data_IF_311155431767
#
_entry.id   IF_311155431767
#
_cell.length_a   1.000
_cell.length_b   1.000
_cell.length_c   1.000
_cell.angle_alpha   90.00
_cell.angle_beta   90.00
_cell.angle_gamma   90.00
#
_symmetry.space_group_name_H-M   'P 1'
#
loop_
_entity.id
_entity.type
_entity.pdbx_description
1 polymer ?
#
# COMPACT_ATOMS: atom_id res chain seq x y z
N UNK A 1 -22.02 3.65 14.71
CA UNK A 1 -21.37 3.83 13.64
C UNK A 1 -21.68 3.55 12.80
N UNK A 2 -21.31 4.39 11.78
CA UNK A 2 -21.43 4.73 10.38
C UNK A 2 -21.32 3.06 9.13
N UNK A 3 -20.43 2.36 9.33
CA UNK A 3 -19.94 1.49 8.65
C UNK A 3 -21.30 0.47 8.82
N UNK A 4 -21.47 0.16 10.47
CA UNK A 4 -22.58 -1.09 9.93
C UNK A 4 -23.71 -0.54 9.85
N UNK A 5 -24.11 0.79 10.44
CA UNK A 5 -25.58 0.75 9.24
C UNK A 5 -25.54 1.00 8.30
N UNK A 6 -24.52 1.05 7.22
CA UNK A 6 -24.12 1.31 5.85
C UNK A 6 -24.69 -0.42 5.14
N UNK A 7 -23.73 -1.06 5.65
CA UNK A 7 -23.73 -2.40 5.47
C UNK A 7 -24.97 -3.06 6.03
N UNK A 8 -25.44 -2.66 6.95
CA UNK A 8 -26.78 -3.48 7.41
C UNK A 8 -28.10 -3.12 6.12
N UNK A 9 -28.25 -1.76 5.68
CA UNK A 9 -28.77 -0.96 5.07
C UNK A 9 -28.64 -1.78 3.55
N UNK A 10 -27.57 -2.17 2.93
CA UNK A 10 -27.14 -3.28 1.76
C UNK A 10 -27.82 -4.85 2.06
N UNK A 11 -28.10 -4.78 3.34
CA UNK A 11 -28.26 -6.37 3.53
C UNK A 11 -27.13 -7.30 4.03
N UNK A 12 -25.77 -6.78 4.18
CA UNK A 12 -24.58 -7.28 5.24
C UNK A 12 -25.65 -8.33 6.24
N UNK A 13 -24.90 -8.83 6.62
CA UNK A 13 -24.77 -9.28 8.44
C UNK A 13 -23.44 -8.83 8.86
N UNK A 14 -23.69 -7.79 10.08
CA UNK A 14 -22.35 -7.38 10.29
C UNK A 14 -21.56 -7.99 11.51
N UNK A 15 -20.31 -8.02 11.93
CA UNK A 15 -19.97 -7.83 13.36
C UNK A 15 -18.97 -7.26 13.20
N UNK A 16 -19.27 -6.57 14.49
CA UNK A 16 -18.01 -5.19 14.57
C UNK A 16 -17.14 -5.60 15.66
N UNK A 17 -16.08 -5.37 15.94
CA UNK A 17 -14.94 -4.89 16.33
C UNK A 17 -14.44 -3.37 17.00
N UNK A 18 -13.30 -3.88 17.39
CA UNK A 18 -13.32 -2.11 18.44
C UNK A 18 -13.81 -1.13 17.84
N UNK A 19 -14.75 -1.09 18.20
CA UNK A 19 -15.96 -0.16 18.07
C UNK A 19 -16.22 0.72 19.63
N UNK A 20 -15.66 1.06 20.51
CA UNK A 20 -15.59 1.47 22.04
C UNK A 20 -14.49 2.74 21.87
N UNK A 21 -14.68 3.67 21.07
CA UNK A 21 -13.75 4.61 21.15
C UNK A 21 -13.83 5.43 22.52
N UNK A 22 -12.67 5.50 23.00
CA UNK A 22 -12.44 6.51 24.38
C UNK A 22 -11.67 8.11 24.21
N UNK A 23 -11.29 8.02 22.86
CA UNK A 23 -10.81 9.14 22.80
C UNK A 23 -9.30 8.92 22.87
N UNK A 24 -8.29 8.20 23.28
CA UNK A 24 -6.82 7.66 23.70
C UNK A 24 -6.87 6.26 22.65
N UNK A 25 -7.58 5.38 22.78
CA UNK A 25 -7.37 4.15 21.80
C UNK A 25 -7.55 4.07 20.29
N UNK A 26 -7.21 5.15 19.89
CA UNK A 26 -7.27 5.62 18.05
C UNK A 26 -5.90 4.56 17.75
N UNK A 27 -6.18 3.31 16.66
CA UNK A 27 -5.54 2.14 16.30
C UNK A 27 -4.69 1.61 17.12
N UNK A 28 -5.43 1.57 18.49
CA UNK A 28 -4.83 0.23 19.44
C UNK A 28 -4.75 -0.47 19.30
N UNK A 29 -3.91 -1.70 18.76
CA UNK A 29 -4.34 -3.00 17.99
C UNK A 29 -5.45 -3.37 17.42
N UNK A 30 -6.22 -2.18 16.67
CA UNK A 30 -6.98 -2.13 15.59
C UNK A 30 -6.44 -1.31 14.13
N UNK A 31 -6.99 -1.30 13.39
CA UNK A 31 -7.66 -0.62 12.17
C UNK A 31 -6.53 -1.45 10.98
N UNK A 32 -6.51 -0.43 9.95
CA UNK A 32 -5.42 -0.89 8.35
C UNK A 32 -4.05 -1.57 8.91
N UNK A 33 -3.76 -1.15 10.12
CA UNK A 33 -1.69 -1.30 10.43
C UNK A 33 -1.96 -2.51 11.20
N UNK A 34 -3.16 -3.47 12.02
CA UNK A 34 -3.40 -4.18 12.96
C UNK A 34 -4.71 -5.20 12.73
N UNK A 35 -4.53 -6.09 11.63
CA UNK A 35 -5.88 -6.91 11.44
C UNK A 35 -6.04 -8.02 11.58
N UNK A 36 -4.67 -8.28 12.70
CA UNK A 36 -4.80 -10.12 13.14
C UNK A 36 -5.92 -10.12 14.15
N UNK A 37 -6.55 -9.57 14.59
CA UNK A 37 -8.02 -9.79 15.81
C UNK A 37 -9.42 -9.60 14.66
N UNK A 38 -9.08 -8.91 12.95
CA UNK A 38 -10.25 -8.98 12.30
C UNK A 38 -9.90 -10.20 11.65
N UNK A 39 -8.86 -10.68 11.05
CA UNK A 39 -8.42 -11.83 10.70
C UNK A 39 -8.94 -13.09 11.03
N UNK A 40 -8.83 -13.55 13.04
CA UNK A 40 -9.14 -14.64 13.89
C UNK A 40 -10.98 -14.15 13.87
N UNK A 41 -11.41 -13.27 13.29
CA UNK A 41 -12.57 -13.30 13.76
C UNK A 41 -13.52 -13.43 12.21
N UNK A 42 -12.65 -12.95 11.17
CA UNK A 42 -13.20 -13.97 9.88
C UNK A 42 -13.14 -15.31 9.93
N UNK A 43 -12.04 -15.56 10.33
CA UNK A 43 -11.52 -17.19 10.32
C UNK A 43 -12.66 -18.09 11.74
N UNK A 44 -13.26 -17.72 12.47
CA UNK A 44 -13.70 -18.26 13.66
C UNK A 44 -15.31 -18.07 13.42
N UNK A 45 -15.80 -17.11 12.74
CA UNK A 45 -17.17 -16.97 12.20
C UNK A 45 -17.47 -17.40 11.04
N UNK A 46 -16.15 -17.79 9.84
CA UNK A 46 -16.54 -18.23 8.48
C UNK A 46 -17.56 -17.09 8.15
N UNK A 47 -16.54 -15.83 8.22
CA UNK A 47 -17.30 -14.45 7.49
C UNK A 47 -16.59 -14.73 5.67
N UNK A 48 -17.66 -14.28 5.23
CA UNK A 48 -17.23 -13.89 3.78
C UNK A 48 -16.09 -12.80 3.67
N UNK A 49 -15.97 -11.73 4.46
CA UNK A 49 -14.99 -10.80 4.15
C UNK A 49 -14.76 -9.88 5.45
N UNK A 50 -13.62 -8.98 5.93
CA UNK A 50 -13.35 -8.62 6.85
C UNK A 50 -12.60 -7.02 6.41
N UNK A 51 -13.33 -5.86 7.01
CA UNK A 51 -12.75 -4.76 6.46
C UNK A 51 -12.03 -4.16 7.76
N UNK A 52 -10.67 -2.98 8.02
CA UNK A 52 -10.51 -2.40 8.88
C UNK A 52 -10.10 -1.04 8.24
N UNK A 53 -10.06 -0.75 9.22
CA UNK A 53 -10.17 1.15 9.03
C UNK A 53 -9.04 1.41 9.25
N UNK A 54 -8.48 2.93 9.27
CA UNK A 54 -7.68 3.30 10.34
C UNK A 54 -8.50 4.81 10.85
N UNK A 55 -7.71 5.74 11.65
CA UNK A 55 -8.06 6.10 12.32
C UNK A 55 -9.23 7.51 12.41
N UNK A 56 -8.92 7.76 10.86
CA UNK A 56 -9.79 9.13 10.14
C UNK A 56 -10.62 8.13 8.76
N UNK A 57 -10.39 6.71 9.09
CA UNK A 57 -11.35 6.26 7.97
C UNK A 57 -10.96 6.53 6.53
N UNK A 58 -9.88 7.17 6.42
CA UNK A 58 -9.57 7.56 4.69
C UNK A 58 -9.04 6.05 3.98
N UNK A 59 -8.54 4.98 4.95
CA UNK A 59 -8.08 3.43 4.26
C UNK A 59 -9.09 2.57 4.51
N UNK A 60 -9.20 1.63 3.84
CA UNK A 60 -9.35 0.23 4.11
C UNK A 60 -8.60 -0.43 3.60
N UNK A 61 -7.93 -1.74 4.66
CA UNK A 61 -7.44 -3.15 4.19
C UNK A 61 -8.86 -4.22 4.27
N UNK A 62 -8.44 -5.21 3.57
CA UNK A 62 -9.43 -6.32 3.28
C UNK A 62 -9.13 -7.63 4.25
N UNK A 63 -9.53 -8.02 4.96
CA UNK A 63 -9.09 -9.81 4.99
C UNK A 63 -10.12 -10.89 4.38
N UNK A 64 -9.52 -11.36 3.18
CA UNK A 64 -10.22 -12.31 2.75
C UNK A 64 -11.31 -13.49 3.73
N UNK A 65 -11.60 -14.55 3.17
CA UNK A 65 -12.73 -15.46 3.63
C UNK A 65 -11.34 -16.76 3.90
N UNK A 66 -10.38 -16.65 3.55
CA UNK A 66 -9.18 -17.58 4.05
C UNK A 66 -8.29 -16.77 5.19
N UNK A 67 -8.65 -15.48 5.46
CA UNK A 67 -7.68 -14.76 6.49
C UNK A 67 -6.52 -14.38 5.94
N UNK A 68 -6.35 -14.34 4.27
CA UNK A 68 -5.23 -13.63 4.11
C UNK A 68 -5.71 -11.74 3.77
N UNK A 69 -4.81 -11.22 3.68
CA UNK A 69 -4.88 -9.90 3.78
C UNK A 69 -5.02 -9.60 2.47
N UNK A 70 -6.03 -8.71 1.81
CA UNK A 70 -6.24 -7.77 0.24
C UNK A 70 -6.09 -6.37 0.60
N UNK A 71 -4.24 -6.48 0.67
CA UNK A 71 -4.09 -4.95 0.55
C UNK A 71 -4.65 -3.65 -0.65
N UNK A 72 -4.45 -2.56 -0.18
CA UNK A 72 -4.28 -1.49 -1.34
C UNK A 72 -4.36 -1.82 -3.03
N UNK A 73 -2.92 -2.29 -2.85
CA UNK A 73 -2.56 -3.28 -4.36
C UNK A 73 -3.73 -4.08 -4.57
N UNK A 74 -4.26 -4.77 -4.25
CA UNK A 74 -5.01 -6.01 -4.52
C UNK A 74 -6.26 -5.26 -4.46
N UNK A 75 -6.62 -4.42 -3.89
CA UNK A 75 -7.93 -3.51 -3.57
C UNK A 75 -8.09 -2.54 -5.17
N UNK A 76 -7.27 -2.17 -5.87
CA UNK A 76 -6.81 -1.25 -6.46
C UNK A 76 -7.55 -2.20 -8.02
N UNK A 77 -6.65 -3.26 -7.96
CA UNK A 77 -6.88 -4.41 -9.47
C UNK A 77 -8.07 -4.68 -9.33
N UNK A 78 -8.50 -4.97 -8.03
CA UNK A 78 -10.44 -5.54 -8.05
C UNK A 78 -11.20 -4.61 -8.57
N UNK A 79 -10.75 -3.32 -7.97
CA UNK A 79 -11.76 -2.30 -8.62
C UNK A 79 -11.89 -1.65 -10.10
N UNK A 80 -10.27 -1.66 -10.48
CA UNK A 80 -9.78 -1.65 -11.57
C UNK A 80 -10.41 -1.77 -12.48
N UNK A 81 -10.30 -3.59 -12.37
CA UNK A 81 -10.85 -4.61 -13.59
C UNK A 81 -12.88 -4.38 -13.45
N UNK A 82 -12.96 -4.17 -11.98
CA UNK A 82 -14.96 -4.10 -12.09
C UNK A 82 -15.14 -2.66 -12.80
N UNK A 83 -14.07 -1.61 -12.84
CA UNK A 83 -14.55 -0.17 -13.54
C UNK A 83 -14.61 -0.25 -14.99
N UNK A 84 -13.34 -0.93 -15.37
CA UNK A 84 -12.78 -1.46 -17.03
C UNK A 84 -14.22 -2.56 -17.70
N UNK A 85 -14.47 -3.26 -16.75
CA UNK A 85 -15.42 -4.25 -17.29
C UNK A 85 -16.70 -3.57 -17.29
N UNK A 86 -17.26 -1.95 -16.58
CA UNK A 86 -18.32 -1.65 -16.97
C UNK A 86 -18.16 -0.31 -17.22
N UNK A 87 -16.81 -0.18 -18.64
CA UNK A 87 -16.64 0.87 -18.79
C UNK A 87 -16.65 2.09 -18.35
N UNK A 88 -16.06 2.05 -16.55
CA UNK A 88 -16.55 3.52 -16.51
C UNK A 88 -14.74 4.22 -15.44
N UNK A 89 -13.78 2.92 -16.29
CA UNK A 89 -12.31 3.51 -16.05
C UNK A 89 -11.92 4.74 -16.97
N UNK A 90 -11.62 5.63 -16.77
CA UNK A 90 -10.84 6.32 -17.93
C UNK A 90 -9.89 5.97 -18.18
N UNK A 91 -9.94 5.78 -19.10
CA UNK A 91 -8.64 5.57 -20.00
C UNK A 91 -7.73 4.31 -19.90
N UNK A 92 -8.84 3.67 -19.35
CA UNK A 92 -8.01 2.26 -18.93
C UNK A 92 -7.18 2.48 -17.93
N UNK A 93 -6.99 3.38 -16.93
CA UNK A 93 -5.83 3.76 -16.63
C UNK A 93 -5.76 3.58 -15.10
N UNK A 94 -4.59 3.32 -14.20
CA UNK A 94 -5.16 3.48 -12.80
C UNK A 94 -3.82 4.15 -12.37
N UNK A 95 -4.12 5.37 -11.19
CA UNK A 95 -2.53 6.02 -10.32
C UNK A 95 -2.33 5.15 -9.07
N UNK A 96 -1.26 4.83 -9.29
CA UNK A 96 -0.47 4.34 -8.42
C UNK A 96 0.73 4.88 -7.93
N UNK A 97 1.47 4.75 -6.74
CA UNK A 97 2.73 5.64 -6.51
C UNK A 97 4.22 4.29 -7.02
N UNK A 98 5.25 5.36 -6.37
CA UNK A 98 6.61 4.14 -6.28
C UNK A 98 6.47 3.22 -5.62
N UNK A 99 5.64 3.13 -4.58
CA UNK A 99 5.80 2.06 -3.30
C UNK A 99 5.15 0.94 -3.99
N UNK A 100 4.11 1.18 -4.78
CA UNK A 100 2.93 -0.09 -5.38
C UNK A 100 3.71 -1.16 -5.60
N UNK A 101 3.40 -2.64 -4.89
CA UNK A 101 4.32 -3.83 -5.24
C UNK A 101 4.16 -3.95 -7.45
N UNK A 102 5.32 -4.47 -7.70
CA UNK A 102 5.28 -5.37 -8.93
C UNK A 102 4.54 -6.26 -9.24
N UNK A 103 4.19 -6.86 -8.31
CA UNK A 103 2.61 -7.50 -8.43
C UNK A 103 1.51 -7.29 -9.30
N UNK A 104 1.20 -5.91 -8.82
CA UNK A 104 0.22 -4.99 -9.12
C UNK A 104 0.34 -4.72 -10.80
N UNK A 105 1.30 -4.10 -10.76
CA UNK A 105 1.72 -3.75 -12.07
C UNK A 105 1.61 -5.14 -12.84
N UNK A 106 2.36 -6.21 -12.97
CA UNK A 106 1.90 -7.75 -14.07
C UNK A 106 0.69 -7.85 -14.01
N UNK A 107 -0.31 -7.37 -12.93
CA UNK A 107 -1.85 -8.03 -12.41
C UNK A 107 -2.39 -7.31 -13.98
N UNK A 108 -2.14 -5.89 -13.68
CA UNK A 108 -2.46 -4.72 -14.76
C UNK A 108 -2.32 -4.95 -16.23
N UNK A 109 -0.90 -5.31 -16.56
CA UNK A 109 -0.50 -5.48 -17.59
C UNK A 109 -1.16 -6.67 -18.41
N UNK A 110 -1.83 -7.82 -17.68
CA UNK A 110 -1.98 -8.60 -17.97
C UNK A 110 -3.46 -8.66 -18.28
N UNK A 111 -4.04 -7.58 -17.29
CA UNK A 111 -5.36 -7.23 -17.74
C UNK A 111 -5.24 -6.54 -18.77
N UNK A 112 -4.53 -5.54 -20.09
CA UNK A 112 -4.61 -4.95 -20.22
C UNK A 112 -4.84 -3.53 -19.58
N UNK A 113 -4.67 -2.96 -18.42
CA UNK A 113 -5.10 -2.09 -18.01
C UNK A 113 -3.41 -1.37 -17.77
N UNK A 114 -3.58 0.44 -18.03
CA UNK A 114 -2.43 0.83 -18.21
C UNK A 114 -2.34 1.65 -16.59
N UNK A 115 -0.85 2.01 -15.97
CA UNK A 115 -0.94 2.68 -14.60
C UNK A 115 0.03 3.71 -14.47
N UNK A 116 -0.05 4.64 -14.06
CA UNK A 116 0.92 6.35 -14.35
C UNK A 116 1.35 6.05 -12.60
N UNK A 117 2.77 6.11 -12.04
CA UNK A 117 3.02 6.10 -11.22
C UNK A 117 3.26 7.76 -10.41
N UNK A 118 3.13 8.09 -8.94
CA UNK A 118 3.37 9.40 -8.94
C UNK A 118 4.52 9.15 -7.53
N UNK A 119 4.93 10.28 -6.94
CA UNK A 119 5.29 10.18 -5.63
C UNK A 119 4.56 10.16 -4.56
N UNK A 120 5.12 9.19 -3.20
CA UNK A 120 3.88 8.81 -2.11
C UNK A 120 3.76 10.15 -1.96
N UNK A 121 2.43 9.96 -1.78
CA UNK A 121 1.11 10.98 -0.66
C UNK A 121 -0.16 11.22 -1.85
N UNK A 122 -0.91 10.72 -1.42
CA UNK A 122 -2.11 11.15 -1.62
C UNK A 122 -2.46 12.20 -2.42
N UNK A 123 -2.30 13.64 -1.80
CA UNK A 123 -2.07 14.92 -2.71
C UNK A 123 -1.36 14.64 -4.32
N UNK A 124 -0.64 13.78 -4.64
CA UNK A 124 0.08 13.65 -5.97
C UNK A 124 -0.74 13.05 -6.75
N UNK A 125 -1.08 11.52 -6.15
CA UNK A 125 -1.92 11.29 -7.03
C UNK A 125 -3.53 11.81 -7.16
N UNK A 126 -4.04 12.28 -6.45
CA UNK A 126 -4.64 13.31 -6.63
C UNK A 126 -4.77 14.15 -7.92
N UNK A 127 -3.68 14.54 -7.79
CA UNK A 127 -2.85 15.83 -8.73
C UNK A 127 -2.98 15.47 -9.81
N UNK A 128 -2.40 13.99 -10.04
CA UNK A 128 -2.17 12.86 -11.29
C UNK A 128 -3.81 12.91 -12.10
N UNK A 129 -4.34 12.22 -11.05
CA UNK A 129 -5.82 11.65 -11.08
C UNK A 129 -6.52 13.42 -11.93
N UNK A 130 -6.36 14.27 -11.86
CA UNK A 130 -7.14 15.70 -12.14
C UNK A 130 -6.29 15.83 -13.53
N UNK A 131 -5.34 15.74 -13.40
CA UNK A 131 -4.08 16.58 -15.06
C UNK A 131 -4.37 15.44 -16.46
N UNK A 132 -4.64 14.11 -15.40
CA UNK A 132 -4.71 12.76 -16.76
C UNK A 132 -6.10 12.57 -16.85
N UNK A 133 -6.97 12.83 -16.22
CA UNK A 133 -8.79 12.86 -16.44
C UNK A 133 -8.82 11.57 -15.58
N UNK A 134 -7.89 10.99 -15.05
CA UNK A 134 -8.11 9.32 -14.47
C UNK A 134 -9.09 9.05 -13.36
N UNK A 135 -9.84 8.15 -13.42
CA UNK A 135 -10.81 7.48 -12.40
C UNK A 135 -10.43 7.32 -10.97
N UNK A 136 -9.31 6.36 -10.98
CA UNK A 136 -8.94 5.35 -9.86
C UNK A 136 -7.53 5.68 -9.70
N UNK A 137 -7.21 6.15 -8.57
CA UNK A 137 -6.07 6.10 -7.72
C UNK A 137 -5.68 5.52 -6.50
N UNK A 138 -4.31 5.40 -5.96
CA UNK A 138 -4.32 5.03 -4.32
C UNK A 138 -2.90 4.06 -4.32
N UNK A 139 -2.56 3.86 -3.03
CA UNK A 139 -1.45 3.25 -2.40
C UNK A 139 -1.72 2.15 -2.20
N UNK A 140 -0.68 1.44 -1.52
CA UNK A 140 -0.66 -0.57 -0.90
C UNK A 140 -1.43 0.23 0.50
N UNK A 141 -1.49 1.04 0.95
CA UNK A 141 -1.88 1.79 2.49
C UNK A 141 -3.42 1.26 2.69
N UNK A 142 -3.87 1.32 1.74
CA UNK A 142 -5.30 0.96 1.56
C UNK A 142 -6.22 2.51 1.22
N UNK A 143 -4.97 3.70 1.04
CA UNK A 143 -5.66 4.85 0.66
C UNK A 143 -6.44 5.03 -0.79
N UNK A 144 -7.45 4.70 -1.34
CA UNK A 144 -8.14 4.38 -2.13
C UNK A 144 -9.10 5.60 -2.72
N UNK A 145 -8.56 6.41 -4.16
CA UNK A 145 -9.29 7.67 -4.21
C UNK A 145 -10.14 6.96 -6.09
N UNK A 146 -12.18 7.03 -5.43
CA UNK A 146 -12.43 6.74 -6.72
C UNK A 146 -13.09 8.44 -6.91
N UNK A 147 -12.47 9.17 -7.45
CA UNK A 147 -12.55 10.49 -7.99
C UNK A 147 -14.37 11.13 -8.58
N UNK A 148 -14.97 9.97 -9.08
CA UNK A 148 -16.33 10.03 -9.45
C UNK A 148 -17.14 10.14 -7.84
N UNK A 149 -16.64 10.14 -6.81
CA UNK A 149 -17.68 10.17 -5.30
C UNK A 149 -16.77 11.03 -4.38
N UNK A 150 -15.51 10.83 -4.45
CA UNK A 150 -14.56 11.83 -3.52
C UNK A 150 -12.82 12.28 -4.18
N UNK A 151 -12.78 13.42 -3.28
CA UNK A 151 -11.64 13.77 -3.84
C UNK A 151 -10.50 13.64 -3.06
N UNK A 152 -10.63 12.63 -2.02
CA UNK A 152 -9.62 11.69 -1.33
C UNK A 152 -9.95 10.18 -0.69
N UNK A 153 -9.12 9.45 0.17
CA UNK A 153 -8.98 8.43 0.18
C UNK A 153 -10.55 8.35 0.37
N UNK A 154 -11.48 7.30 0.41
CA UNK A 154 -12.52 6.98 1.49
C UNK A 154 -12.79 5.48 1.50
N UNK A 155 -12.26 4.59 3.10
CA UNK A 155 -12.25 3.58 3.48
C UNK A 155 -13.54 2.70 3.23
N UNK A 156 -14.47 3.40 3.91
CA UNK A 156 -16.18 2.82 3.67
C UNK A 156 -16.76 2.82 2.08
N UNK A 157 -16.52 3.89 1.47
CA UNK A 157 -16.62 3.99 0.52
C UNK A 157 -15.75 2.99 -0.61
N UNK A 158 -14.72 2.42 -0.45
CA UNK A 158 -13.91 1.44 -0.82
C UNK A 158 -14.56 0.20 -0.21
N UNK A 159 -14.43 -0.39 0.70
CA UNK A 159 -15.39 -1.45 1.59
C UNK A 159 -16.73 -1.18 0.75
N UNK A 160 -17.37 -0.63 0.58
CA UNK A 160 -18.85 -0.76 -0.08
C UNK A 160 -18.32 -1.50 -1.88
N UNK A 161 -17.63 -0.92 -2.15
CA UNK A 161 -17.36 -0.94 -3.99
C UNK A 161 -16.39 -2.87 -4.13
N UNK A 162 -15.80 -2.65 -3.15
CA UNK A 162 -15.10 -4.30 -2.62
C UNK A 162 -16.37 -5.60 -2.45
N UNK A 163 -17.37 -5.06 -1.79
CA UNK A 163 -18.51 -6.14 -1.15
C UNK A 163 -19.66 -5.81 -2.41
N UNK A 164 -19.50 -4.71 -3.08
CA UNK A 164 -20.91 -4.95 -4.31
C UNK A 164 -20.11 -5.51 -5.67
N UNK A 165 -18.53 -5.96 -5.72
CA UNK A 165 -17.64 -6.45 -6.61
C UNK A 165 -17.93 -7.95 -6.40
N UNK A 166 -18.07 -8.21 -5.03
CA UNK A 166 -17.60 -9.85 -5.24
C UNK A 166 -19.36 -10.09 -5.23
N UNK A 167 -20.71 -9.84 -5.02
CA UNK A 167 -21.76 -9.53 -5.49
C UNK A 167 -22.00 -9.94 -6.87
N UNK A 168 -21.67 -9.15 -6.93
CA UNK A 168 -21.79 -8.79 -8.81
C UNK A 168 -21.01 -10.11 -9.14
N UNK A 169 -19.48 -10.39 -8.92
CA UNK A 169 -19.36 -10.87 -9.67
C UNK A 169 -19.48 -12.47 -9.10
N UNK A 170 -20.33 -12.74 -8.07
CA UNK A 170 -19.86 -14.12 -7.58
C UNK A 170 -19.34 -14.93 -6.75
N UNK A 171 -18.29 -14.13 -6.70
CA UNK A 171 -16.68 -14.67 -6.26
C UNK A 171 -16.63 -14.14 -5.17
N UNK A 172 -15.76 -14.93 -4.29
CA UNK A 172 -14.85 -14.77 -2.92
C UNK A 172 -14.02 -13.67 -3.19
N UNK A 173 -13.69 -13.04 -2.31
CA UNK A 173 -13.09 -11.86 -2.24
C UNK A 173 -11.25 -12.49 -2.73
N UNK A 174 -10.74 -14.06 -1.84
CA UNK A 174 -10.06 -14.60 -1.94
C UNK A 174 -9.60 -14.43 -4.49
N UNK A 175 -10.02 -14.80 -4.53
CA UNK A 175 -10.57 -15.26 -5.91
C UNK A 175 -10.44 -13.99 -7.15
N UNK A 176 -11.10 -12.75 -6.66
CA UNK A 176 -10.71 -11.43 -7.09
C UNK A 176 -9.66 -11.07 -6.72
N UNK A 177 -8.67 -11.42 -5.69
CA UNK A 177 -7.13 -10.64 -5.36
C UNK A 177 -6.42 -11.28 -5.82
N UNK A 178 -6.54 -13.23 -6.22
CA UNK A 178 -5.51 -13.89 -6.71
C UNK A 178 -4.40 -13.12 -8.09
N UNK A 179 -5.08 -12.56 -9.16
CA UNK A 179 -3.94 -12.36 -10.12
C UNK A 179 -3.03 -11.36 -9.55
N UNK A 180 -2.93 -10.51 -8.18
CA UNK A 180 -2.39 -9.83 -7.86
C UNK A 180 -0.80 -11.01 -7.03
N UNK A 181 0.02 -11.33 -7.81
CA UNK A 181 0.68 -11.77 -6.85
C UNK A 181 1.86 -11.34 -6.30
N UNK A 182 2.50 -10.56 -5.07
CA UNK A 182 2.79 -9.78 -4.45
C UNK A 182 4.35 -10.09 -4.70
N UNK A 183 5.35 -9.19 -5.07
CA UNK A 183 6.58 -9.48 -5.20
C UNK A 183 6.97 -9.32 -3.64
N UNK A 184 7.95 -9.97 -2.81
CA UNK A 184 8.97 -9.74 -1.80
C UNK A 184 9.20 -8.19 -1.87
N UNK A 185 8.62 -7.60 -0.21
CA UNK A 185 9.34 -5.86 -0.33
C UNK A 185 9.94 -5.71 1.08
N UNK A 186 11.05 -4.86 0.74
CA UNK A 186 11.68 -4.38 2.27
C UNK A 186 11.81 -3.53 2.09
N UNK A 187 11.55 -2.36 3.08
CA UNK A 187 11.78 -1.39 3.55
C UNK A 187 12.97 -1.12 4.78
N UNK A 188 14.17 -0.31 4.49
CA UNK A 188 14.87 -0.26 5.51
C UNK A 188 15.37 1.30 5.35
N UNK A 189 15.16 2.19 6.67
CA UNK A 189 15.94 3.14 6.91
C UNK A 189 16.82 3.60 7.79
N UNK A 190 17.51 4.81 7.41
CA UNK A 190 19.14 5.18 7.79
C UNK A 190 19.01 7.17 8.37
N UNK A 191 19.00 7.39 9.47
CA UNK A 191 19.41 8.45 9.64
C UNK A 191 19.78 9.09 9.10
N UNK A 192 19.66 10.59 8.96
CA UNK A 192 20.76 11.72 8.15
C UNK A 192 21.13 12.62 8.54
N UNK A 193 21.83 13.68 8.44
CA UNK A 193 22.08 15.04 8.68
C UNK A 193 21.51 15.84 7.62
N UNK A 194 21.63 15.15 6.09
CA UNK A 194 21.16 15.99 4.74
C UNK A 194 20.77 14.72 4.02
N UNK A 195 19.35 14.58 3.75
CA UNK A 195 18.75 14.23 3.04
C UNK A 195 19.10 14.49 1.32
N UNK A 196 19.24 15.21 0.95
CA UNK A 196 19.64 15.77 -0.19
C UNK A 196 21.18 15.67 -0.35
N UNK A 197 21.96 15.86 0.29
CA UNK A 197 23.75 15.31 0.19
C UNK A 197 23.49 13.99 -0.15
N UNK A 198 22.53 12.99 0.48
CA UNK A 198 22.66 11.44 -0.05
C UNK A 198 22.21 11.25 -1.50
N UNK A 199 20.84 11.78 -1.49
CA UNK A 199 20.43 11.79 -2.66
C UNK A 199 21.29 12.21 -3.93
N UNK A 200 22.03 13.50 -3.78
CA UNK A 200 22.55 14.09 -4.42
C UNK A 200 24.33 13.02 -5.01
N UNK A 201 24.08 12.68 -4.39
CA UNK A 201 25.97 11.89 -3.71
C UNK A 201 26.11 10.89 -5.13
N UNK A 202 27.20 11.09 -6.11
CA UNK A 202 27.05 10.59 -7.38
C UNK A 202 27.78 9.24 -7.45
N UNK A 203 28.35 8.70 -5.78
CA UNK A 203 28.87 7.23 -5.45
C UNK A 203 27.48 6.30 -5.56
N UNK A 204 26.99 7.12 -4.16
CA UNK A 204 25.48 6.63 -3.90
C UNK A 204 24.42 6.72 -5.13
N UNK A 205 24.13 7.56 -6.67
CA UNK A 205 23.70 6.89 -7.60
C UNK A 205 24.09 5.73 -8.26
N UNK A 206 25.81 5.87 -8.60
CA UNK A 206 25.93 4.81 -8.90
C UNK A 206 26.09 3.72 -8.72
N UNK A 207 25.63 3.40 -7.11
CA UNK A 207 25.40 1.77 -6.98
C UNK A 207 23.89 1.48 -6.60
N UNK A 208 23.13 2.84 -7.08
CA UNK A 208 21.48 2.15 -7.20
C UNK A 208 21.67 1.82 -8.22
N UNK A 209 22.11 2.69 -9.39
CA UNK A 209 21.86 2.28 -10.85
C UNK A 209 22.62 0.83 -10.81
N UNK A 210 24.04 0.14 -10.29
CA UNK A 210 24.31 -1.12 -10.57
C UNK A 210 23.32 -2.12 -9.97
N UNK A 211 22.74 -1.42 -8.56
CA UNK A 211 22.03 -2.94 -8.03
C UNK A 211 20.98 -3.00 -9.09
N UNK A 212 20.17 -1.65 -9.30
CA UNK A 212 19.10 -1.70 -10.27
C UNK A 212 19.56 -2.82 -11.51
N UNK A 213 20.14 -2.38 -11.86
CA UNK A 213 20.92 -3.25 -13.12
C UNK A 213 21.22 -4.69 -12.73
N UNK A 214 21.23 -5.79 -11.78
CA UNK A 214 21.40 -6.60 -11.50
C UNK A 214 20.16 -7.54 -11.03
N UNK A 215 19.11 -6.37 -10.31
CA UNK A 215 18.14 -6.99 -10.17
C UNK A 215 17.29 -7.02 -11.75
N UNK A 216 17.57 -6.70 -12.29
CA UNK A 216 16.76 -6.08 -13.80
C UNK A 216 15.27 -6.35 -13.83
N UNK A 217 14.64 -6.84 -14.48
CA UNK A 217 12.93 -7.01 -14.48
C UNK A 217 12.16 -8.19 -13.71
N UNK A 218 13.17 -8.56 -13.36
CA UNK A 218 12.92 -9.30 -11.69
C UNK A 218 12.77 -8.62 -10.12
N UNK A 219 13.32 -7.15 -10.45
CA UNK A 219 13.08 -6.69 -8.80
C UNK A 219 13.37 -4.93 -9.13
N UNK A 220 13.47 -4.38 -8.43
CA UNK A 220 13.72 -2.65 -8.22
C UNK A 220 14.39 -2.49 -6.76
N UNK A 221 15.22 -1.16 -6.92
CA UNK A 221 15.19 -0.25 -5.78
C UNK A 221 15.33 0.64 -5.76
N UNK A 222 15.01 1.41 -4.89
CA UNK A 222 14.52 2.45 -4.77
C UNK A 222 14.79 3.58 -3.71
N UNK A 223 15.47 4.41 -3.91
CA UNK A 223 16.30 5.41 -2.45
C UNK A 223 15.18 6.90 -2.59
N UNK A 224 14.98 6.77 -1.27
CA UNK A 224 14.01 8.60 -1.06
C UNK A 224 14.08 8.59 0.53
N UNK A 225 14.19 10.50 -0.03
CA UNK A 225 13.65 11.08 1.38
C UNK A 225 12.71 10.59 2.22
N UNK A 226 12.50 10.78 3.32
CA UNK A 226 11.49 11.03 4.71
C UNK A 226 10.78 11.91 4.25
N UNK A 227 9.25 12.58 4.20
CA UNK A 227 8.85 13.86 4.49
C UNK A 227 8.77 14.04 5.27
N UNK A 228 8.77 13.24 6.76
CA UNK A 228 8.58 14.15 8.44
C UNK A 228 9.66 13.41 9.08
N UNK A 229 10.32 12.52 8.74
CA UNK A 229 11.48 12.16 9.41
C UNK A 229 12.80 12.34 8.71
N UNK A 230 13.82 12.68 9.99
CA UNK A 230 15.53 12.72 9.01
C UNK A 230 16.04 11.34 8.97
N UNK A 231 15.20 10.94 7.95
CA UNK A 231 15.76 9.69 6.95
C UNK A 231 15.73 9.73 5.54
N UNK A 232 16.73 8.95 5.16
CA UNK A 232 16.35 8.37 3.72
C UNK A 232 16.02 6.97 3.98
N UNK A 233 15.08 6.38 3.00
CA UNK A 233 14.27 4.93 3.40
C UNK A 233 15.16 4.39 2.09
N UNK A 234 15.55 3.15 1.81
CA UNK A 234 16.04 2.29 0.83
C UNK A 234 14.79 1.17 0.67
N UNK A 235 13.69 1.32 -0.26
CA UNK A 235 13.39 -0.34 -0.47
C UNK A 235 13.97 -1.05 -1.64
N UNK A 236 13.59 -2.43 -1.47
CA UNK A 236 14.16 -3.21 -2.53
C UNK A 236 12.99 -4.05 -2.51
N UNK A 237 12.80 -4.76 -3.98
CA UNK A 237 11.54 -5.67 -4.22
C UNK A 237 12.50 -6.44 -5.09
N UNK A 238 12.36 -7.67 -4.67
CA UNK A 238 12.94 -9.00 -5.74
C UNK A 238 11.93 -10.19 -5.45
N UNK A 239 12.59 -11.24 -6.38
CA UNK A 239 12.22 -12.82 -5.84
C UNK A 239 12.22 -12.95 -4.44
N UNK A 240 12.79 -12.71 -3.26
CA UNK A 240 12.78 -13.02 -2.51
C UNK A 240 13.68 -12.30 -0.65
N UNK A 241 13.03 -12.55 0.19
CA UNK A 241 13.34 -10.65 0.86
C UNK A 241 14.86 -11.08 1.54
N UNK A 242 15.33 -12.02 1.46
CA UNK A 242 17.27 -12.26 1.36
C UNK A 242 17.58 -11.54 0.47
N UNK A 243 17.11 -11.45 -1.04
CA UNK A 243 18.17 -10.13 -1.76
C UNK A 243 17.70 -9.42 -1.74
N UNK A 244 16.39 -8.95 -1.22
CA UNK A 244 15.77 -7.59 -1.10
C UNK A 244 16.44 -6.99 0.39
N UNK A 245 16.76 -7.77 1.41
CA UNK A 245 17.50 -7.77 2.63
C UNK A 245 19.31 -7.57 2.15
N UNK A 246 20.07 -7.74 1.44
CA UNK A 246 21.09 -7.70 0.87
C UNK A 246 21.51 -6.14 0.59
N UNK A 247 20.60 -6.26 -0.87
CA UNK A 247 20.62 -5.02 -2.00
C UNK A 247 20.24 -3.87 -0.77
N UNK A 248 19.61 -3.88 0.39
CA UNK A 248 18.93 -2.88 0.84
C UNK A 248 20.51 -2.14 1.84
N UNK A 249 21.11 -3.32 2.60
CA UNK A 249 22.08 -3.48 3.58
C UNK A 249 23.20 -2.90 3.00
N UNK A 250 23.46 -3.45 1.06
CA UNK A 250 24.57 -2.76 1.02
C UNK A 250 24.26 -1.61 0.80
N UNK A 251 23.19 -0.73 0.03
CA UNK A 251 23.09 0.90 0.34
C UNK A 251 22.71 1.26 1.66
N UNK A 252 22.73 0.95 2.11
CA UNK A 252 23.16 1.34 4.02
C UNK A 252 24.44 1.37 4.44
N UNK A 253 25.15 0.26 4.05
CA UNK A 253 26.53 0.54 4.30
C UNK A 253 27.23 1.46 3.26
N UNK A 254 26.90 1.49 2.08
CA UNK A 254 27.87 2.37 1.51
C UNK A 254 27.31 4.07 1.93
N UNK A 255 26.57 4.16 2.52
CA UNK A 255 25.82 5.46 3.19
C UNK A 255 26.35 5.92 4.08
N UNK A 256 26.72 5.25 4.77
CA UNK A 256 27.99 4.58 5.91
C UNK A 256 28.86 5.13 5.87
N UNK A 257 29.38 4.29 4.90
CA UNK A 257 31.09 4.47 4.52
C UNK A 257 31.33 5.95 3.69
N UNK A 258 30.61 6.45 3.32
CA UNK A 258 30.25 8.17 2.70
C UNK A 258 30.37 9.21 3.69
N UNK A 259 30.18 8.56 5.08
CA UNK A 259 30.33 9.82 5.90
C UNK A 259 28.81 10.45 5.81
N UNK A 260 27.73 9.63 5.06
CA UNK A 260 26.31 10.45 4.91
C UNK A 260 25.19 10.39 6.10
N UNK A 261 25.44 9.30 7.10
CA UNK A 261 24.52 8.86 8.29
C UNK A 261 24.80 9.73 9.39
N UNK A 262 24.26 9.78 10.09
CA UNK A 262 24.64 10.06 11.25
C UNK A 262 25.18 9.05 12.52
N UNK A 263 26.19 9.21 12.84
CA UNK A 263 26.50 8.05 14.03
C UNK A 263 25.89 7.56 14.58
N UNK A 264 25.55 6.37 15.19
CA UNK A 264 25.23 6.09 16.11
C UNK A 264 25.50 6.24 17.22
N UNK A 265 24.35 7.05 18.12
CA UNK A 265 24.61 7.35 19.53
C UNK A 265 25.30 6.28 19.77
N UNK A 266 26.52 6.80 20.88
CA UNK A 266 27.18 5.09 21.77
C UNK A 266 25.92 5.42 22.61
N UNK A 267 25.59 3.89 23.20
CA UNK A 267 24.58 3.42 24.33
C UNK A 267 24.72 4.79 25.33
N UNK A 268 24.33 5.05 25.72
CA UNK A 268 24.67 6.57 27.14
C UNK A 268 24.60 5.14 28.58
N UNK A 269 26.06 4.89 28.89
CA UNK A 269 26.51 4.45 30.05
C UNK A 269 26.06 4.88 31.09
N UNK A 270 24.94 4.44 31.69
CA UNK A 270 24.09 4.33 32.79
C UNK A 270 25.18 4.42 33.95
N UNK A 271 25.62 5.75 34.51
CA UNK A 271 26.68 5.41 35.96
C UNK A 271 25.93 5.06 37.26
#
# INVERSE_FOLDING_TARGET
MIAKAVFEALGARTYIINAAPDGLNINLNAGSTHIEGLRRLVLSEHLDVGFAFDGDADRCIAVDENGEEVDGDRILYILACAMRESGTLPQDTVVTTVMTNMGLYRALDAAGIRHVETTVGDRFIYESMVRGGYGLGGEQSGHVILRKYATTGDGLLTAIMLAERMVDAKMPLSRLAAPVVLSPQLQKSIRVPDKDAVLADPVVKARLADIAARLGNSGRILLRRSGTEPVVRVMAESPSLALCGACADEMLALIRARGLAEEAEAPERLH
#
